data_IF_435523095149
#
_entry.id   IF_435523095149
#
_cell.length_a   1.000
_cell.length_b   1.000
_cell.length_c   1.000
_cell.angle_alpha   90.00
_cell.angle_beta   90.00
_cell.angle_gamma   90.00
#
_symmetry.space_group_name_H-M   'P 1'
#
loop_
_entity.id
_entity.type
_entity.pdbx_description
1 polymer ?
#
# COMPACT_ATOMS: atom_id res chain seq x y z
N UNK A 1 -1.22 6.02 -14.51
CA UNK A 1 -1.42 4.38 -13.52
C UNK A 1 -2.39 4.87 -12.74
N UNK A 2 -2.53 5.89 -11.53
CA UNK A 2 -3.53 5.62 -10.63
C UNK A 2 -4.74 6.71 -11.16
N UNK A 3 -4.54 7.43 -11.77
CA UNK A 3 -5.74 8.20 -12.37
C UNK A 3 -6.45 7.06 -13.43
N UNK A 4 -6.02 6.42 -14.32
CA UNK A 4 -6.83 5.17 -14.92
C UNK A 4 -7.22 4.60 -14.01
N UNK A 5 -6.77 3.78 -13.42
CA UNK A 5 -7.56 2.71 -12.09
C UNK A 5 -8.39 3.41 -11.78
N UNK A 6 -8.54 4.66 -10.78
CA UNK A 6 -9.61 5.88 -10.29
C UNK A 6 -11.16 5.80 -11.08
N UNK A 7 -10.71 6.36 -12.50
CA UNK A 7 -11.10 6.40 -13.61
C UNK A 7 -12.01 5.27 -13.92
N UNK A 8 -11.50 4.02 -13.51
CA UNK A 8 -12.17 3.17 -13.92
C UNK A 8 -13.39 2.62 -13.19
N UNK A 9 -12.48 2.83 -11.63
CA UNK A 9 -13.34 2.69 -10.11
C UNK A 9 -14.28 3.39 -10.37
N UNK A 10 -14.16 4.21 -10.66
CA UNK A 10 -15.69 5.43 -11.10
C UNK A 10 -16.89 4.95 -11.66
N UNK A 11 -16.79 4.42 -12.97
CA UNK A 11 -17.20 3.70 -13.81
C UNK A 11 -17.79 1.80 -13.80
N UNK A 12 -17.21 1.51 -13.14
CA UNK A 12 -17.27 -0.25 -12.94
C UNK A 12 -18.19 -0.40 -11.69
N UNK A 13 -19.03 -1.41 -11.85
CA UNK A 13 -19.53 -2.13 -10.88
C UNK A 13 -18.94 -2.40 -9.74
N UNK A 14 -19.57 -1.67 -8.29
CA UNK A 14 -18.18 -1.94 -7.09
C UNK A 14 -17.77 -4.01 -7.13
N UNK A 15 -18.93 -4.52 -7.03
CA UNK A 15 -19.12 -5.80 -7.12
C UNK A 15 -17.94 -6.52 -8.21
N UNK A 16 -17.75 -6.07 -9.42
CA UNK A 16 -16.66 -6.59 -10.26
C UNK A 16 -15.30 -6.90 -9.72
N UNK A 17 -14.72 -7.97 -10.29
CA UNK A 17 -12.53 -7.20 -9.55
C UNK A 17 -12.30 -6.79 -10.87
N UNK A 18 -11.25 -6.14 -10.61
CA UNK A 18 -10.08 -4.88 -11.48
C UNK A 18 -9.15 -5.96 -11.65
N UNK A 19 -8.81 -6.32 -13.13
CA UNK A 19 -7.70 -6.73 -13.12
C UNK A 19 -6.75 -5.88 -14.04
N UNK A 20 -5.40 -5.61 -13.17
CA UNK A 20 -4.44 -4.54 -13.73
C UNK A 20 -3.61 -5.14 -14.39
N UNK A 21 -3.51 -5.40 -15.49
CA UNK A 21 -2.78 -5.94 -16.85
C UNK A 21 -1.36 -5.54 -17.10
N UNK A 22 -0.32 -5.98 -16.75
CA UNK A 22 0.93 -5.92 -16.75
C UNK A 22 1.86 -5.26 -15.65
N UNK A 23 0.92 -4.86 -14.40
CA UNK A 23 1.72 -4.44 -13.46
C UNK A 23 2.60 -5.69 -12.57
N UNK A 24 4.02 -5.40 -12.95
CA UNK A 24 4.66 -6.80 -12.21
C UNK A 24 6.51 -6.38 -11.51
N UNK A 25 6.29 -4.62 -11.31
CA UNK A 25 7.17 -4.21 -10.36
C UNK A 25 6.77 -4.20 -8.78
N UNK A 26 7.76 -4.92 -8.13
CA UNK A 26 7.02 -4.85 -6.33
C UNK A 26 6.14 -3.28 -6.37
N UNK A 27 7.29 -2.38 -6.12
CA UNK A 27 6.84 -1.21 -5.66
C UNK A 27 5.66 -0.54 -5.84
N UNK A 28 4.77 -0.58 -6.81
CA UNK A 28 3.33 0.25 -7.23
C UNK A 28 2.04 -0.46 -6.57
N UNK A 29 2.92 -2.05 -6.43
CA UNK A 29 1.48 -2.88 -6.29
C UNK A 29 0.66 -3.14 -5.06
N UNK A 30 1.15 -2.53 -3.99
CA UNK A 30 0.17 -2.20 -2.68
C UNK A 30 -0.27 -1.12 -3.13
N UNK A 31 -0.11 0.00 -3.32
CA UNK A 31 -0.77 1.13 -4.28
C UNK A 31 -1.63 0.79 -5.19
N UNK A 32 -1.19 -0.42 -5.80
CA UNK A 32 -2.85 -0.48 -7.11
C UNK A 32 -3.66 -1.21 -6.51
N UNK A 33 -3.46 -2.31 -5.32
CA UNK A 33 -4.63 -2.94 -4.28
C UNK A 33 -5.44 -1.64 -3.76
N UNK A 34 -5.03 -0.62 -3.07
CA UNK A 34 -5.22 0.47 -2.05
C UNK A 34 -6.54 0.82 -3.41
N UNK A 35 -6.16 1.00 -4.53
CA UNK A 35 -6.63 1.86 -5.51
C UNK A 35 -8.04 1.00 -6.26
N UNK A 36 -8.09 -0.42 -5.19
CA UNK A 36 -9.16 -1.68 -5.93
C UNK A 36 -8.88 -2.40 -7.31
N UNK A 37 -7.07 -2.66 -7.70
CA UNK A 37 -7.41 -3.63 -7.99
C UNK A 37 -7.37 -4.77 -7.31
N UNK A 38 -7.57 -6.32 -8.04
CA UNK A 38 -7.80 -7.33 -7.16
C UNK A 38 -6.98 -8.28 -7.78
N UNK A 39 -6.66 -8.28 -9.20
CA UNK A 39 -5.49 -9.27 -9.98
C UNK A 39 -4.81 -8.60 -10.78
N UNK A 40 -3.62 -9.13 -10.73
CA UNK A 40 -2.81 -8.53 -11.56
C UNK A 40 -1.75 -10.17 -12.53
N UNK A 41 -0.92 -9.36 -13.88
CA UNK A 41 0.06 -10.29 -14.15
C UNK A 41 1.02 -9.57 -14.96
N UNK A 42 2.51 -10.23 -14.92
CA UNK A 42 2.95 -9.65 -15.49
C UNK A 42 3.88 -10.36 -15.76
N UNK A 43 5.04 -10.42 -16.71
CA UNK A 43 6.39 -11.19 -17.05
C UNK A 43 7.59 -10.21 -16.86
N UNK A 44 7.33 -9.15 -16.08
CA UNK A 44 8.22 -8.12 -15.39
C UNK A 44 9.58 -8.26 -14.78
N UNK A 45 9.38 -10.26 -13.99
CA UNK A 45 10.09 -10.41 -13.55
C UNK A 45 11.56 -10.88 -14.35
N UNK A 46 10.90 -12.07 -14.94
CA UNK A 46 11.91 -12.70 -16.42
C UNK A 46 12.26 -11.14 -17.68
N UNK A 47 11.99 -10.35 -17.73
CA UNK A 47 12.06 -9.33 -18.51
C UNK A 47 13.13 -8.54 -18.14
N UNK A 48 13.50 -8.07 -16.85
CA UNK A 48 13.97 -7.46 -16.16
C UNK A 48 15.29 -8.31 -15.48
N UNK A 49 15.14 -9.55 -15.13
CA UNK A 49 16.38 -10.46 -15.13
C UNK A 49 17.14 -10.66 -16.50
N UNK A 50 16.43 -10.80 -18.06
CA UNK A 50 17.44 -10.80 -18.90
C UNK A 50 18.13 -9.78 -19.46
N UNK A 51 17.78 -8.50 -18.58
CA UNK A 51 18.30 -7.54 -18.78
C UNK A 51 19.31 -6.93 -17.19
N UNK A 52 19.53 -8.39 -16.65
CA UNK A 52 20.32 -8.22 -15.15
C UNK A 52 19.68 -7.23 -14.70
N UNK A 53 18.67 -7.05 -14.45
CA UNK A 53 18.00 -5.91 -13.69
C UNK A 53 17.43 -6.72 -12.09
N UNK A 54 17.95 -6.29 -11.00
CA UNK A 54 17.43 -7.37 -9.66
C UNK A 54 16.69 -6.38 -8.64
N UNK A 55 15.71 -6.85 -8.35
CA UNK A 55 14.72 -6.12 -8.10
C UNK A 55 15.63 -5.87 -6.51
N UNK A 56 15.27 -4.98 -5.85
CA UNK A 56 15.11 -4.32 -4.55
C UNK A 56 13.87 -3.99 -3.89
N UNK A 57 13.97 -3.98 -2.35
CA UNK A 57 13.15 -2.59 -1.52
C UNK A 57 12.99 -1.37 -1.84
N UNK A 58 14.17 -0.89 -2.52
CA UNK A 58 14.36 0.75 -2.75
C UNK A 58 13.67 0.76 -4.20
N UNK A 59 13.67 0.15 -5.06
CA UNK A 59 13.64 0.03 -6.85
C UNK A 59 14.22 -1.25 -7.34
N UNK A 60 15.01 -0.48 -8.69
CA UNK A 60 15.69 -1.85 -9.19
C UNK A 60 17.30 -1.18 -9.70
N UNK A 61 17.86 -2.65 -9.58
CA UNK A 61 19.39 -1.95 -9.73
C UNK A 61 19.85 -3.16 -10.86
N UNK A 62 20.82 -2.97 -11.68
CA UNK A 62 21.73 -3.93 -12.22
C UNK A 62 22.57 -4.49 -11.24
N UNK A 63 22.72 -6.07 -11.68
CA UNK A 63 23.81 -6.67 -10.69
C UNK A 63 25.02 -6.34 -10.75
N UNK A 64 25.22 -5.70 -12.51
CA UNK A 64 26.74 -5.32 -12.00
C UNK A 64 26.87 -4.31 -11.33
N UNK A 65 25.78 -3.41 -10.88
CA UNK A 65 26.51 -2.52 -10.14
C UNK A 65 26.35 -2.62 -8.58
N UNK A 66 26.11 -4.13 -7.93
CA UNK A 66 25.62 -4.13 -6.46
C UNK A 66 27.32 -4.62 -6.24
N UNK A 67 27.55 -4.51 -4.83
CA UNK A 67 28.67 -5.32 -4.47
C UNK A 67 28.37 -6.46 -3.28
N UNK A 68 26.67 -6.42 -2.96
CA UNK A 68 26.31 -7.37 -1.87
C UNK A 68 24.86 -7.44 -2.57
N UNK A 69 24.30 -8.75 -2.48
CA UNK A 69 22.64 -8.69 -2.30
C UNK A 69 21.93 -8.35 -1.27
N UNK A 70 21.23 -7.20 -1.15
CA UNK A 70 20.57 -6.74 -0.12
C UNK A 70 19.30 -7.93 0.16
N UNK A 71 18.86 -8.42 -0.11
CA UNK A 71 18.03 -9.77 0.35
C UNK A 71 18.71 -10.62 0.87
N UNK A 72 17.13 -11.83 1.35
CA UNK A 72 17.63 -12.86 2.62
C UNK A 72 16.68 -14.23 1.69
N UNK A 73 16.48 -13.58 0.43
CA UNK A 73 15.75 -15.12 -0.58
C UNK A 73 16.32 -16.11 -0.46
N UNK A 74 16.12 -17.07 -0.94
CA UNK A 74 17.09 -18.38 -1.45
C UNK A 74 18.54 -18.59 -2.13
N UNK A 75 17.57 -17.26 -3.28
CA UNK A 75 19.04 -17.60 -4.10
C UNK A 75 20.14 -16.15 -3.58
N UNK A 76 19.40 -15.30 -2.67
CA UNK A 76 20.74 -14.06 -2.23
C UNK A 76 21.91 -15.19 -1.22
N UNK A 77 20.57 -15.87 -0.86
CA UNK A 77 21.45 -16.60 0.89
C UNK A 77 22.87 -17.71 0.16
N UNK A 78 22.13 -18.39 -0.84
CA UNK A 78 22.87 -19.07 -1.39
C UNK A 78 23.76 -18.59 -2.21
N UNK A 79 24.33 -17.41 -3.22
CA UNK A 79 24.81 -17.01 -4.09
C UNK A 79 25.51 -15.85 -3.44
N UNK A 80 26.59 -15.33 -3.94
CA UNK A 80 27.64 -13.45 -3.72
C UNK A 80 27.08 -13.52 -5.31
N UNK A 81 27.01 -12.07 -5.63
CA UNK A 81 27.21 -11.22 -6.33
C UNK A 81 28.36 -11.52 -7.27
N UNK A 82 29.66 -12.04 -6.86
CA UNK A 82 30.10 -12.37 -8.34
C UNK A 82 29.94 -13.65 -8.75
N UNK A 83 29.47 -14.81 -8.25
CA UNK A 83 29.11 -15.81 -8.53
C UNK A 83 27.62 -15.54 -9.34
N UNK A 84 26.83 -14.74 -9.49
CA UNK A 84 25.86 -14.50 -10.25
C UNK A 84 26.30 -13.89 -10.94
N UNK A 85 27.20 -12.70 -11.34
CA UNK A 85 28.14 -12.30 -12.14
C UNK A 85 28.71 -13.01 -13.36
N UNK A 86 29.46 -14.21 -12.68
CA UNK A 86 30.32 -15.16 -13.85
C UNK A 86 29.23 -16.43 -14.19
N UNK A 87 27.89 -16.65 -13.81
CA UNK A 87 27.09 -17.47 -14.41
C UNK A 87 26.95 -17.23 -16.09
N UNK A 88 26.75 -18.07 -16.84
CA UNK A 88 26.16 -18.20 -18.26
C UNK A 88 24.77 -16.98 -18.13
N UNK A 89 24.75 -16.66 -19.44
CA UNK A 89 23.59 -15.89 -19.56
C UNK A 89 22.40 -16.18 -19.28
N UNK A 90 22.19 -17.56 -19.70
CA UNK A 90 20.72 -18.33 -19.16
C UNK A 90 20.55 -18.57 -17.57
N UNK A 91 21.23 -19.33 -17.30
CA UNK A 91 21.58 -19.17 -15.74
C UNK A 91 21.64 -18.01 -14.94
N UNK A 92 22.39 -16.97 -15.31
CA UNK A 92 22.17 -16.02 -14.84
C UNK A 92 20.89 -14.80 -14.89
N UNK A 93 19.81 -15.09 -15.74
CA UNK A 93 18.70 -14.60 -16.11
C UNK A 93 17.79 -15.66 -14.97
N UNK A 94 17.74 -16.66 -14.97
CA UNK A 94 16.80 -17.27 -14.35
C UNK A 94 17.16 -17.53 -13.00
N UNK A 95 18.12 -17.04 -12.62
CA UNK A 95 18.57 -16.59 -11.13
C UNK A 95 18.38 -15.72 -10.26
N UNK A 96 18.59 -14.75 -11.34
CA UNK A 96 17.98 -13.25 -11.33
C UNK A 96 16.53 -12.88 -11.44
N UNK A 97 15.28 -13.68 -12.25
CA UNK A 97 14.01 -14.06 -12.27
C UNK A 97 13.69 -14.60 -11.12
N UNK A 98 14.51 -15.51 -10.63
CA UNK A 98 14.11 -16.44 -9.35
C UNK A 98 13.80 -15.36 -8.33
N UNK A 99 14.76 -14.47 -7.95
CA UNK A 99 14.87 -13.47 -7.08
C UNK A 99 14.04 -12.39 -7.07
N UNK A 100 13.94 -11.82 -8.55
CA UNK A 100 12.43 -11.20 -8.76
C UNK A 100 11.27 -11.55 -8.21
N UNK A 101 10.67 -12.79 -8.37
CA UNK A 101 9.77 -13.44 -8.53
C UNK A 101 9.44 -13.35 -6.74
N UNK A 102 10.65 -13.86 -5.96
CA UNK A 102 10.38 -14.02 -4.43
C UNK A 102 10.34 -12.27 -3.43
N UNK A 103 10.82 -11.83 -4.90
CA UNK A 103 10.62 -9.81 -4.04
C UNK A 103 9.20 -9.03 -4.45
N UNK A 104 8.52 -9.89 -5.40
CA UNK A 104 6.75 -9.95 -5.79
C UNK A 104 5.93 -10.61 -4.97
N UNK A 105 6.57 -11.58 -4.13
CA UNK A 105 5.63 -12.46 -3.13
C UNK A 105 5.51 -11.78 -2.16
N UNK A 106 6.77 -11.60 -1.91
CA UNK A 106 6.93 -10.19 -0.36
C UNK A 106 6.44 -9.72 -0.61
N UNK A 107 6.19 -8.42 -1.33
CA UNK A 107 5.33 -7.59 -1.78
C UNK A 107 4.02 -7.16 -1.78
N UNK A 108 3.10 -9.16 -1.83
CA UNK A 108 2.04 -9.31 -2.50
C UNK A 108 1.88 -10.08 -0.80
N UNK A 109 2.55 -10.42 0.17
CA UNK A 109 2.51 -11.43 1.18
C UNK A 109 2.32 -9.81 2.50
N UNK A 110 3.50 -8.98 2.41
CA UNK A 110 3.16 -8.04 2.85
C UNK A 110 2.01 -7.20 2.77
N UNK A 111 1.70 -6.98 1.83
CA UNK A 111 0.12 -6.23 1.24
C UNK A 111 -0.61 -7.08 2.22
N UNK A 112 -1.09 -8.21 1.67
CA UNK A 112 -2.22 -9.02 2.40
C UNK A 112 -2.16 -9.09 4.27
N UNK A 113 -0.53 -8.85 4.79
CA UNK A 113 -0.93 -8.63 6.05
C UNK A 113 -1.44 -7.06 6.63
N UNK A 114 -0.96 -6.27 6.11
CA UNK A 114 -1.20 -5.32 6.13
C UNK A 114 -2.81 -4.43 5.92
N UNK A 115 -3.46 -5.14 5.35
CA UNK A 115 -4.94 -5.22 4.68
C UNK A 115 -5.46 -6.05 5.90
N UNK A 116 -5.52 -7.14 6.62
CA UNK A 116 -5.39 -8.08 7.48
C UNK A 116 -5.63 -7.11 8.94
N UNK A 117 -4.04 -6.72 9.20
CA UNK A 117 -3.98 -5.54 10.49
C UNK A 117 -4.81 -4.07 10.42
N UNK A 118 -5.55 -4.27 9.34
CA UNK A 118 -5.98 -2.88 8.98
C UNK A 118 -4.94 -1.28 8.83
N UNK A 119 -3.49 -1.84 8.41
CA UNK A 119 -2.55 -0.83 8.42
C UNK A 119 -2.35 -1.08 6.77
N UNK A 120 -3.41 -1.10 5.96
CA UNK A 120 -2.81 -0.79 4.25
C UNK A 120 -2.55 0.79 3.98
N UNK A 121 -2.90 1.44 4.74
CA UNK A 121 -2.80 3.02 4.63
C UNK A 121 -1.25 3.31 5.08
N UNK A 122 -0.88 3.08 6.13
CA UNK A 122 0.29 3.08 6.74
C UNK A 122 1.11 2.36 6.01
N UNK A 123 0.82 0.88 5.32
CA UNK A 123 2.33 0.37 4.61
C UNK A 123 2.39 1.62 3.11
N UNK A 124 1.39 1.89 2.53
CA UNK A 124 1.52 2.38 1.27
C UNK A 124 2.04 3.66 1.94
N UNK A 125 1.65 4.21 2.21
CA UNK A 125 2.29 5.64 2.67
C UNK A 125 4.00 5.45 3.08
N UNK A 126 4.07 4.58 3.19
CA UNK A 126 5.60 4.35 3.42
C UNK A 126 6.17 4.02 2.32
N UNK A 127 5.44 2.84 1.29
CA UNK A 127 5.88 2.26 0.12
C UNK A 127 6.22 3.37 -0.46
N UNK A 128 5.36 3.94 -0.95
CA UNK A 128 4.92 5.35 -1.73
C UNK A 128 5.93 6.73 -2.25
N UNK A 129 6.90 6.84 -0.92
CA UNK A 129 7.80 8.12 -0.14
C UNK A 129 9.19 7.55 -1.40
N UNK A 130 9.41 6.22 -1.59
CA UNK A 130 10.45 5.82 -2.35
C UNK A 130 10.44 6.53 -3.63
N UNK A 131 9.23 6.71 -4.09
CA UNK A 131 9.42 7.35 -5.71
C UNK A 131 8.56 8.36 -5.69
N UNK A 132 8.86 9.71 -6.31
CA UNK A 132 8.20 11.03 -6.35
C UNK A 132 6.57 10.55 -7.14
N UNK A 133 6.55 10.18 -8.17
CA UNK A 133 5.39 9.80 -9.06
C UNK A 133 4.42 8.94 -7.93
N UNK A 134 4.89 8.07 -7.41
CA UNK A 134 3.95 6.88 -6.60
C UNK A 134 3.12 7.73 -5.03
N UNK A 135 4.24 8.91 -4.23
CA UNK A 135 3.91 9.68 -3.95
C UNK A 135 2.40 10.40 -4.34
N UNK A 136 3.22 11.24 -5.71
CA UNK A 136 1.69 11.76 -6.25
C UNK A 136 0.72 10.75 -6.35
N UNK A 137 0.94 9.88 -6.88
CA UNK A 137 -0.31 8.51 -6.79
C UNK A 137 -1.15 8.51 -5.34
N UNK A 138 -0.23 8.45 -4.59
CA UNK A 138 -0.95 8.22 -2.85
C UNK A 138 -1.40 9.19 -3.28
N UNK A 139 -1.16 10.74 -3.16
CA UNK A 139 -1.85 12.00 -2.91
C UNK A 139 -3.07 11.76 -3.76
N UNK A 140 -3.27 11.35 -5.16
CA UNK A 140 -4.36 11.40 -5.62
C UNK A 140 -5.23 9.72 -4.82
N UNK A 141 -4.92 8.89 -4.42
CA UNK A 141 -5.91 8.26 -3.60
C UNK A 141 -6.51 8.89 -2.41
N UNK A 142 -5.72 9.28 -1.73
CA UNK A 142 -6.19 10.06 -0.68
C UNK A 142 -7.33 11.15 -1.25
N UNK A 143 -7.22 11.71 -2.73
CA UNK A 143 -8.25 12.47 -3.16
C UNK A 143 -9.43 12.19 -3.32
N UNK A 144 -9.96 11.01 -3.53
CA UNK A 144 -10.59 10.24 -3.90
C UNK A 144 -11.60 9.39 -3.16
N UNK A 145 -12.16 9.97 -2.19
CA UNK A 145 -12.97 9.63 -1.56
C UNK A 145 -13.97 8.44 -1.64
N UNK A 146 -14.36 7.98 -2.91
CA UNK A 146 -15.27 7.21 -3.33
C UNK A 146 -14.77 5.54 -2.96
N UNK A 147 -13.31 5.80 -3.08
CA UNK A 147 -12.71 4.45 -3.40
C UNK A 147 -12.75 3.39 -1.92
N UNK A 148 -13.35 4.33 -1.11
CA UNK A 148 -13.48 3.94 0.51
C UNK A 148 -14.56 3.69 1.09
N UNK A 149 -15.63 4.60 0.42
CA UNK A 149 -16.98 4.80 1.38
C UNK A 149 -17.53 3.00 1.39
N UNK A 150 -17.26 2.54 0.82
CA UNK A 150 -18.31 0.86 1.63
C UNK A 150 -17.18 -0.29 1.81
N UNK A 151 -15.89 0.71 1.68
CA UNK A 151 -14.73 -0.87 2.08
C UNK A 151 -13.99 -1.19 2.86
N UNK A 152 -13.94 -0.16 3.38
CA UNK A 152 -13.03 -0.17 4.96
C UNK A 152 -14.31 -0.86 6.17
N UNK A 153 -13.28 -0.98 7.23
CA UNK A 153 -13.90 -1.94 8.16
C UNK A 153 -14.13 -0.48 9.17
N UNK A 154 -15.37 -0.25 9.94
CA UNK A 154 -16.24 0.85 10.27
C UNK A 154 -15.24 0.93 11.71
N UNK A 155 -14.39 0.34 12.22
CA UNK A 155 -13.63 0.10 13.61
C UNK A 155 -12.07 -0.21 13.42
N UNK A 156 -11.57 0.34 13.92
CA UNK A 156 -9.99 -0.25 13.95
C UNK A 156 -9.71 -0.92 15.09
N UNK A 157 -9.16 -1.65 15.36
CA UNK A 157 -8.70 -2.72 16.77
C UNK A 157 -7.56 -1.52 17.12
N UNK A 158 -5.84 -1.11 16.46
CA UNK A 158 -5.34 -0.59 16.69
C UNK A 158 -5.35 0.97 16.43
N UNK A 159 -4.41 1.63 17.20
CA UNK A 159 -4.23 2.87 16.95
C UNK A 159 -4.01 3.48 15.60
N UNK A 160 -4.71 4.58 15.06
CA UNK A 160 -4.00 5.46 14.15
C UNK A 160 -3.04 6.27 14.39
N UNK A 161 -2.09 5.85 13.12
CA UNK A 161 -0.74 6.41 13.28
C UNK A 161 -0.62 7.83 12.28
N UNK A 162 -0.42 9.06 12.53
CA UNK A 162 -0.60 9.92 11.76
C UNK A 162 0.78 10.22 11.68
N UNK A 163 1.64 10.34 10.07
CA UNK A 163 3.24 10.85 10.19
C UNK A 163 3.03 11.55 9.35
N UNK A 164 2.00 12.08 8.14
CA UNK A 164 1.90 13.05 7.16
C UNK A 164 0.58 13.72 6.78
N UNK A 165 0.91 14.97 5.63
CA UNK A 165 -0.36 15.21 5.90
C UNK A 165 -1.51 14.74 4.99
N UNK A 166 -1.32 13.48 4.14
CA UNK A 166 -2.53 12.42 3.60
C UNK A 166 -3.07 11.77 4.72
N UNK A 167 -2.16 11.45 5.97
CA UNK A 167 -3.44 11.05 6.80
C UNK A 167 -4.61 11.52 7.56
N UNK A 168 -4.41 12.96 7.34
CA UNK A 168 -5.57 13.37 7.46
C UNK A 168 -6.86 13.31 6.70
N UNK A 169 -6.36 12.83 5.62
CA UNK A 169 -7.68 11.94 4.57
C UNK A 169 -7.94 10.79 4.39
N UNK A 170 -7.00 10.12 5.04
CA UNK A 170 -7.33 8.22 5.42
C UNK A 170 -8.92 7.62 5.72
N UNK A 171 -9.43 6.94 5.02
CA UNK A 171 -10.85 5.98 5.36
C UNK A 171 -11.31 6.25 6.39
N UNK A 172 -10.61 6.00 7.58
CA UNK A 172 -11.10 6.29 9.39
C UNK A 172 -11.47 7.85 9.72
N UNK A 173 -10.68 8.67 9.16
CA UNK A 173 -10.77 10.27 9.28
C UNK A 173 -11.91 10.53 8.42
N UNK A 174 -12.36 10.02 7.67
CA UNK A 174 -12.78 10.54 6.66
C UNK A 174 -14.60 10.01 6.75
N UNK A 175 -14.42 9.08 7.19
CA UNK A 175 -16.09 8.84 8.13
C UNK A 175 -16.29 8.87 8.77
N UNK A 176 -15.08 9.78 9.54
CA UNK A 176 -15.56 10.40 11.09
C UNK A 176 -15.94 11.19 10.48
N UNK A 177 -15.71 12.44 10.06
CA UNK A 177 -15.96 13.71 9.40
C UNK A 177 -17.21 13.51 8.90
N UNK A 178 -18.02 12.70 8.56
CA UNK A 178 -18.71 12.48 7.49
C UNK A 178 -20.15 12.27 8.63
N UNK A 179 -19.48 11.36 9.35
CA UNK A 179 -20.93 10.84 10.48
C UNK A 179 -21.00 12.15 11.26
N UNK A 180 -20.09 13.02 12.18
CA UNK A 180 -19.81 14.81 12.48
C UNK A 180 -20.54 15.64 11.87
N UNK A 181 -20.06 15.85 10.55
CA UNK A 181 -21.42 16.44 9.91
C UNK A 181 -22.90 16.16 9.74
N UNK A 182 -23.21 15.23 9.90
CA UNK A 182 -24.28 14.38 9.79
C UNK A 182 -24.96 14.64 10.40
N UNK A 183 -24.37 14.43 12.10
CA UNK A 183 -24.94 14.43 13.20
C UNK A 183 -25.21 15.65 13.47
N UNK A 184 -23.88 16.27 12.97
CA UNK A 184 -24.36 17.85 13.57
C UNK A 184 -25.74 18.82 12.57
N UNK A 185 -25.70 18.06 11.58
CA UNK A 185 -26.62 18.73 10.22
C UNK A 185 -28.22 18.28 11.07
N UNK A 186 -28.16 17.09 11.44
CA UNK A 186 -29.66 16.73 12.42
C UNK A 186 -29.74 17.33 13.71
N UNK A 187 -29.12 18.08 14.32
CA UNK A 187 -29.35 18.29 15.57
C UNK A 187 -29.06 20.11 15.65
N UNK A 188 -29.25 20.73 14.54
CA UNK A 188 -29.04 22.09 14.12
C UNK A 188 -29.64 23.34 15.35
N UNK A 189 -30.50 22.39 16.02
CA UNK A 189 -31.70 23.39 17.15
C UNK A 189 -30.75 22.85 18.75
N UNK A 190 -29.82 22.02 18.93
CA UNK A 190 -29.49 21.57 19.86
C UNK A 190 -28.07 22.28 20.39
N UNK A 191 -28.13 22.53 21.48
CA UNK A 191 -26.45 22.78 22.28
C UNK A 191 -25.43 21.69 21.93
N UNK A 192 -24.30 22.14 21.69
CA UNK A 192 -23.48 20.32 21.55
C UNK A 192 -22.33 20.77 21.91
N UNK A 193 -21.77 19.58 23.03
CA UNK A 193 -20.15 20.39 23.74
C UNK A 193 -19.73 19.36 23.14
N UNK A 194 -18.19 19.77 22.73
CA UNK A 194 -17.64 18.53 22.06
C UNK A 194 -16.49 18.93 23.16
N UNK A 195 -15.88 17.54 23.46
CA UNK A 195 -15.14 17.58 24.43
C UNK A 195 -14.15 17.19 23.55
N UNK A 196 -12.73 17.31 24.39
CA UNK A 196 -11.43 16.86 23.57
C UNK A 196 -11.30 15.36 23.65
N UNK A 197 -11.01 14.54 22.83
CA UNK A 197 -10.63 13.26 23.32
C UNK A 197 -9.09 13.18 23.63
N UNK A 198 -9.60 13.36 25.61
CA UNK A 198 -8.41 12.88 26.45
C UNK A 198 -7.44 10.96 26.45
N UNK A 199 -6.11 10.90 26.65
CA UNK A 199 -6.11 9.53 26.45
C UNK A 199 -6.34 9.23 27.89
N UNK A 200 -7.40 9.81 28.70
CA UNK A 200 -7.61 9.03 29.82
C UNK A 200 -8.82 8.33 29.53
N UNK A 201 -9.05 6.99 29.91
CA UNK A 201 -9.91 6.19 29.84
C UNK A 201 -11.57 6.98 30.19
N UNK A 202 -12.40 6.99 29.56
CA UNK A 202 -14.05 7.52 29.58
C UNK A 202 -14.27 7.13 30.86
N UNK A 203 -14.08 5.76 31.98
CA UNK A 203 -14.50 5.28 32.73
C UNK A 203 -14.51 6.62 34.03
N UNK A 204 -13.73 7.56 34.03
CA UNK A 204 -13.66 8.94 34.77
C UNK A 204 -14.64 10.13 34.47
N UNK A 205 -15.33 9.77 33.60
CA UNK A 205 -16.27 11.09 33.04
C UNK A 205 -18.00 10.37 33.55
N UNK A 206 -18.26 9.37 33.61
CA UNK A 206 -19.22 8.25 33.75
C UNK A 206 -19.69 8.67 35.12
N UNK A 207 -19.08 8.96 35.90
CA UNK A 207 -19.18 8.69 37.80
C UNK A 207 -19.36 10.21 37.91
N UNK A 208 -19.38 11.86 37.32
CA UNK A 208 -19.68 12.90 37.51
C UNK A 208 -21.02 13.49 37.14
N UNK A 209 -21.92 12.68 36.04
CA UNK A 209 -23.06 13.13 35.24
C UNK A 209 -24.25 12.28 35.87
N UNK A 210 -23.77 11.93 37.49
CA UNK A 210 -25.22 11.19 38.10
C UNK A 210 -25.43 12.23 39.57
#
# INVERSE_FOLDING_TARGET
LAKMIITAKKYLPVEKPLHLFGLGHPLPLSLAVALGCDTFDSASYILYAKDGRYFTDMGTKKIDELDYLPCVCKICVEHTVKEIKSLEKIEKTRTIAIHNLYMLWKEIQSTKLAIKEGRLWEYIGNRTRIHPKLWDSFIHLSENEFLFENKNPRFKKKGIFFSTFPDNRRPEVLMVNNKTKNFLMQNKNKIIIILPLTQQRYSLYNNRLL
#
